data_IF_100275630502
#
_entry.id   IF_100275630502
#
_cell.length_a   1.000
_cell.length_b   1.000
_cell.length_c   1.000
_cell.angle_alpha   90.00
_cell.angle_beta   90.00
_cell.angle_gamma   90.00
#
_symmetry.space_group_name_H-M   'P 1'
#
loop_
_entity.id
_entity.type
_entity.pdbx_description
1 polymer ?
#
# COMPACT_ATOMS: atom_id res chain seq x y z
N UNK A 1 -6.71 -8.89 -2.05
CA UNK A 1 -6.73 -7.60 -1.48
C UNK A 1 -6.55 -6.50 -2.91
N UNK A 2 -6.41 -6.85 -3.70
CA UNK A 2 -6.01 -6.02 -4.86
C UNK A 2 -6.90 -4.87 -5.05
N UNK A 3 -8.28 -4.71 -4.81
CA UNK A 3 -9.28 -4.05 -4.98
C UNK A 3 -9.23 -2.81 -4.20
N UNK A 4 -8.37 -2.63 -2.65
CA UNK A 4 -8.31 -2.01 -1.98
C UNK A 4 -6.69 -1.36 -2.15
N UNK A 5 -6.04 -1.94 -2.49
CA UNK A 5 -4.81 -1.59 -2.97
C UNK A 5 -4.76 -0.50 -4.38
N UNK A 6 -5.83 -1.22 -4.95
CA UNK A 6 -6.02 -0.04 -6.65
C UNK A 6 -6.77 1.19 -5.72
N UNK A 7 -8.18 0.73 -5.07
CA UNK A 7 -8.52 2.15 -4.62
C UNK A 7 -7.17 3.30 -3.46
N UNK A 8 -6.64 2.68 -2.90
CA UNK A 8 -5.34 3.36 -2.15
C UNK A 8 -4.39 4.31 -3.82
N UNK A 9 -4.33 3.72 -4.82
CA UNK A 9 -3.32 4.35 -5.53
C UNK A 9 -4.62 5.57 -6.34
N UNK A 10 -6.03 5.08 -6.69
CA UNK A 10 -7.03 6.07 -6.94
C UNK A 10 -7.10 7.21 -6.43
N UNK A 11 -7.12 7.27 -4.92
CA UNK A 11 -7.45 8.01 -3.98
C UNK A 11 -6.06 8.99 -3.82
N UNK A 12 -5.07 8.63 -3.92
CA UNK A 12 -3.78 8.77 -3.78
C UNK A 12 -3.42 10.43 -4.80
N UNK A 13 -3.83 9.40 -6.16
CA UNK A 13 -3.98 10.42 -7.36
C UNK A 13 -4.78 11.77 -7.59
N UNK A 14 -6.01 11.44 -6.97
CA UNK A 14 -7.37 12.65 -6.84
C UNK A 14 -6.61 13.40 -6.18
N UNK A 15 -6.02 13.53 -4.45
CA UNK A 15 -5.85 13.96 -3.59
C UNK A 15 -4.47 14.84 -3.84
N UNK A 16 -3.42 14.09 -4.77
CA UNK A 16 -2.25 14.95 -4.93
C UNK A 16 -2.58 15.47 -6.20
N UNK A 17 -3.25 15.45 -7.11
CA UNK A 17 -3.74 16.46 -8.31
C UNK A 17 -4.54 17.79 -7.90
N UNK A 18 -5.73 17.24 -6.84
CA UNK A 18 -5.86 18.41 -6.22
C UNK A 18 -5.22 19.36 -5.68
N UNK A 19 -3.97 19.47 -4.40
CA UNK A 19 -3.15 19.61 -4.29
C UNK A 19 -2.19 20.51 -5.19
N UNK A 20 -1.83 19.48 -6.00
CA UNK A 20 -0.98 20.43 -7.36
C UNK A 20 -1.27 21.50 -8.02
N UNK A 21 -2.82 21.41 -8.55
CA UNK A 21 -3.53 22.51 -9.11
C UNK A 21 -3.75 23.43 -8.38
N UNK A 22 -4.10 23.32 -7.13
CA UNK A 22 -4.23 24.92 -5.87
C UNK A 22 -3.00 25.22 -6.07
N UNK A 23 -1.75 24.47 -6.07
CA UNK A 23 -0.55 25.18 -5.75
C UNK A 23 0.12 25.90 -6.86
N UNK A 24 -0.69 25.30 -8.12
CA UNK A 24 0.03 26.06 -9.31
C UNK A 24 -0.46 27.26 -10.03
N UNK A 25 -1.66 27.39 -8.93
CA UNK A 25 -2.82 28.83 -9.43
C UNK A 25 -2.02 29.77 -8.61
N UNK A 26 -1.46 29.52 -7.27
CA UNK A 26 -1.12 30.53 -6.25
C UNK A 26 0.54 30.52 -6.23
N UNK A 27 1.35 31.44 -6.95
CA UNK A 27 2.67 31.37 -7.00
C UNK A 27 3.46 31.62 -5.52
N UNK A 28 2.88 32.45 -4.60
CA UNK A 28 3.10 32.41 -3.36
C UNK A 28 2.95 31.06 -2.86
N UNK A 29 2.06 30.06 -2.43
CA UNK A 29 2.05 28.72 -2.10
C UNK A 29 2.90 27.27 -2.56
N UNK A 30 4.02 28.16 -3.27
CA UNK A 30 4.53 26.81 -3.90
C UNK A 30 5.46 26.05 -2.80
N UNK A 31 5.41 27.11 -1.48
CA UNK A 31 6.31 26.19 -0.86
C UNK A 31 5.21 25.16 0.31
N UNK A 32 3.94 25.33 -0.50
CA UNK A 32 2.94 24.28 0.51
C UNK A 32 2.74 22.67 -0.79
N UNK A 33 3.78 22.93 -1.89
CA UNK A 33 3.66 21.22 -2.83
C UNK A 33 4.04 20.46 -1.53
N UNK A 34 5.05 20.94 -1.02
CA UNK A 34 5.16 19.49 0.28
C UNK A 34 4.05 18.69 1.15
N UNK A 35 2.88 19.80 1.17
CA UNK A 35 1.44 19.40 1.68
C UNK A 35 1.69 17.78 0.77
N UNK A 36 1.38 17.83 -0.26
CA UNK A 36 1.78 16.42 -1.44
C UNK A 36 1.81 15.35 -0.89
N UNK A 37 2.66 15.12 0.21
CA UNK A 37 3.78 14.22 0.92
C UNK A 37 2.69 13.15 1.59
N UNK A 38 2.07 14.32 2.69
CA UNK A 38 1.20 13.66 3.78
C UNK A 38 0.30 12.67 2.87
N UNK A 39 -0.58 13.07 1.67
CA UNK A 39 -1.61 11.82 1.54
C UNK A 39 -0.97 10.27 0.42
N UNK A 40 0.71 11.42 0.24
CA UNK A 40 1.33 9.94 -0.70
C UNK A 40 2.02 8.95 0.27
N UNK A 41 2.48 9.35 1.36
CA UNK A 41 2.90 8.50 2.64
C UNK A 41 2.09 7.54 3.02
N UNK A 42 0.91 7.93 3.54
CA UNK A 42 -0.72 7.16 3.98
C UNK A 42 -1.29 6.40 2.82
N UNK A 43 -1.34 6.52 1.83
CA UNK A 43 -1.91 5.75 1.12
C UNK A 43 -0.83 4.99 0.17
N UNK A 44 0.85 4.98 1.07
CA UNK A 44 1.94 3.80 0.49
C UNK A 44 1.56 3.01 1.91
N UNK A 45 1.39 3.70 3.09
CA UNK A 45 1.91 2.55 4.26
C UNK A 45 0.48 1.86 3.92
N UNK A 46 -0.89 2.00 3.51
CA UNK A 46 -2.40 1.29 3.20
C UNK A 46 -1.65 0.19 2.01
N UNK A 47 -1.74 0.78 1.21
CA UNK A 47 -1.15 0.52 -0.28
C UNK A 47 -0.52 -1.14 0.57
N UNK A 48 0.40 -0.71 0.67
CA UNK A 48 0.83 -1.80 1.76
C UNK A 48 0.95 -2.73 2.52
N UNK A 49 0.12 -2.09 3.24
CA UNK A 49 -0.46 -2.94 4.18
C UNK A 49 -1.91 -4.04 3.62
N UNK A 50 -2.46 -3.77 2.77
CA UNK A 50 -3.10 -4.50 2.13
C UNK A 50 -2.44 -5.53 1.47
N UNK A 51 -1.38 -5.17 1.05
CA UNK A 51 -0.49 -6.56 -0.03
C UNK A 51 0.09 -6.93 1.10
N UNK A 52 0.97 -6.94 2.05
CA UNK A 52 0.75 -7.71 3.17
C UNK A 52 0.30 -8.59 3.91
N UNK A 53 -1.40 -8.01 4.02
CA UNK A 53 -2.68 -8.63 4.16
C UNK A 53 -2.68 -10.21 3.00
N UNK A 54 -2.70 -9.27 2.02
CA UNK A 54 -2.87 -10.44 1.02
C UNK A 54 -1.91 -11.46 1.14
N UNK A 55 -0.15 -11.35 1.30
CA UNK A 55 0.69 -12.22 0.82
C UNK A 55 0.41 -13.21 2.05
N UNK A 56 0.03 -12.86 3.51
CA UNK A 56 -0.06 -13.98 5.03
C UNK A 56 -1.41 -14.54 4.39
N UNK A 57 -2.61 -14.06 3.63
CA UNK A 57 -3.33 -14.89 3.23
C UNK A 57 -3.17 -16.28 2.56
N UNK A 58 -2.29 -15.95 1.20
CA UNK A 58 -1.67 -17.22 0.46
C UNK A 58 -0.80 -17.45 1.29
N UNK A 59 -0.03 -17.32 2.21
CA UNK A 59 0.36 -18.51 3.12
C UNK A 59 -0.02 -19.37 4.18
N UNK A 60 -1.50 -18.54 4.55
CA UNK A 60 -1.94 -19.45 5.51
C UNK A 60 -2.86 -20.65 4.16
N UNK A 61 -3.18 -20.18 3.27
CA UNK A 61 -3.90 -20.83 1.92
C UNK A 61 -3.08 -22.09 1.65
N UNK A 62 -1.35 -21.95 1.19
CA UNK A 62 -0.82 -22.50 0.28
C UNK A 62 -0.49 -23.49 1.89
N UNK A 63 -0.13 -23.20 2.97
CA UNK A 63 0.01 -24.04 4.02
C UNK A 63 -0.97 -25.26 4.26
N UNK A 64 -2.26 -24.81 4.30
CA UNK A 64 -3.41 -25.79 4.37
C UNK A 64 -3.14 -26.42 3.45
N UNK A 65 -3.20 -26.63 2.09
CA UNK A 65 -3.04 -27.12 0.72
C UNK A 65 -1.99 -27.84 0.59
N UNK A 66 -1.12 -27.85 1.62
CA UNK A 66 0.67 -28.63 1.55
C UNK A 66 -0.25 -29.59 2.86
N UNK A 67 -0.88 -29.40 3.65
CA UNK A 67 -1.32 -30.53 5.13
C UNK A 67 -2.34 -31.33 4.02
N UNK A 68 -3.22 -30.50 3.61
CA UNK A 68 -4.18 -31.49 2.83
C UNK A 68 -3.59 -32.50 2.07
N UNK A 69 -2.57 -32.24 0.83
CA UNK A 69 -1.44 -33.60 0.24
C UNK A 69 -1.17 -34.49 1.31
N UNK A 70 -0.74 -34.32 2.31
CA UNK A 70 -0.51 -35.01 3.34
C UNK A 70 -1.20 -35.75 4.16
N UNK A 71 -2.56 -35.41 4.20
CA UNK A 71 -3.36 -36.13 4.71
C UNK A 71 -3.82 -36.35 5.98
N UNK A 72 -2.85 -34.46 6.63
CA UNK A 72 -2.55 -34.19 8.26
C UNK A 72 -3.39 -33.42 8.30
N UNK A 73 -4.68 -32.87 7.03
CA UNK A 73 -5.34 -31.91 7.52
C UNK A 73 -6.55 -32.40 8.52
N UNK A 74 -6.53 -31.68 8.90
CA UNK A 74 -8.09 -31.46 10.14
C UNK A 74 -9.37 -30.50 9.64
N UNK A 75 -10.36 -31.25 10.34
CA UNK A 75 -11.55 -30.30 10.47
C UNK A 75 -11.78 -28.78 10.99
N UNK A 76 -10.59 -28.64 12.10
CA UNK A 76 -10.20 -27.36 12.73
C UNK A 76 -9.57 -26.64 11.34
N UNK A 77 -8.51 -27.24 10.55
CA UNK A 77 -8.01 -26.31 9.76
C UNK A 77 -9.06 -25.94 8.56
N UNK A 78 -10.09 -26.16 8.48
CA UNK A 78 -10.91 -25.85 7.25
C UNK A 78 -11.72 -24.68 7.25
N UNK A 79 -11.82 -23.72 8.63
CA UNK A 79 -12.47 -22.76 8.75
C UNK A 79 -11.92 -22.00 9.36
N UNK A 80 -10.46 -21.65 9.88
CA UNK A 80 -9.68 -20.60 10.75
C UNK A 80 -8.67 -20.03 9.67
N UNK A 81 -9.33 -18.85 9.13
CA UNK A 81 -8.75 -18.12 8.26
C UNK A 81 -8.02 -16.79 9.20
N UNK A 82 -7.69 -16.89 10.19
CA UNK A 82 -7.36 -15.52 11.03
C UNK A 82 -5.35 -15.55 10.17
N UNK A 83 -5.30 -14.21 10.06
CA UNK A 83 -3.85 -13.88 9.42
C UNK A 83 -2.71 -14.01 10.20
N UNK A 84 -3.16 -14.46 12.25
CA UNK A 84 -2.30 -14.95 12.88
C UNK A 84 -1.27 -13.82 13.42
N UNK A 85 -1.32 -12.80 14.03
CA UNK A 85 0.01 -11.97 14.45
C UNK A 85 -0.74 -10.55 15.13
N UNK A 86 0.06 -9.91 16.17
CA UNK A 86 -0.11 -9.35 16.58
C UNK A 86 0.69 -7.68 16.08
N UNK A 87 0.13 -6.86 16.18
CA UNK A 87 0.53 -5.60 15.63
C UNK A 87 2.18 -5.71 14.99
N UNK A 88 2.48 -5.68 15.90
CA UNK A 88 3.75 -5.55 15.27
C UNK A 88 4.59 -6.76 14.41
N UNK A 89 3.55 -7.88 14.11
CA UNK A 89 3.97 -8.70 12.70
C UNK A 89 3.21 -8.59 11.94
N UNK A 90 2.03 -7.24 11.73
CA UNK A 90 1.52 -7.08 10.62
C UNK A 90 2.26 -6.05 10.18
N UNK A 91 2.73 -4.95 11.01
CA UNK A 91 3.81 -4.04 10.55
C UNK A 91 5.19 -4.31 10.02
N UNK A 92 5.72 -5.50 10.63
CA UNK A 92 6.80 -6.28 9.54
C UNK A 92 6.29 -6.53 8.08
N UNK A 93 4.90 -6.88 8.23
CA UNK A 93 4.70 -7.84 6.66
C UNK A 93 4.56 -6.18 6.06
N UNK A 94 3.56 -5.46 6.33
CA UNK A 94 3.44 -4.15 5.79
C UNK A 94 4.96 -3.16 5.29
N UNK A 95 5.85 -3.31 6.01
CA UNK A 95 7.10 -2.78 5.77
C UNK A 95 7.91 -3.70 4.26
N UNK A 96 7.99 -5.25 4.87
CA UNK A 96 8.21 -5.81 3.98
C UNK A 96 7.53 -5.35 2.22
N UNK A 97 6.14 -5.98 2.22
CA UNK A 97 5.30 -5.13 1.60
C UNK A 97 5.53 -3.95 0.68
N UNK A 98 5.77 -3.18 1.05
CA UNK A 98 6.36 -1.74 0.75
C UNK A 98 7.45 -1.65 -0.01
N UNK A 99 8.72 -2.78 0.00
CA UNK A 99 9.61 -2.64 -0.87
C UNK A 99 9.07 -3.76 -1.92
N UNK A 100 7.73 -4.34 -2.70
CA UNK A 100 7.90 -4.82 -3.26
C UNK A 100 7.64 -3.79 -4.74
N UNK A 101 7.90 -4.80 -5.68
CA UNK A 101 7.43 -3.35 -7.24
C UNK A 101 6.56 -3.66 -7.70
N UNK A 102 5.61 -4.24 -6.89
CA UNK A 102 3.86 -4.00 -7.47
C UNK A 102 3.43 -1.99 -6.20
N UNK A 103 4.38 -2.02 -5.43
CA UNK A 103 4.08 0.06 -4.93
C UNK A 103 4.93 0.61 -5.54
N UNK A 104 6.47 0.22 -5.40
CA UNK A 104 7.43 1.29 -5.62
C UNK A 104 7.30 2.04 -6.81
N UNK A 105 7.09 1.20 -8.39
CA UNK A 105 7.16 2.00 -9.35
C UNK A 105 6.08 3.09 -8.98
N UNK A 106 4.73 2.95 -8.92
CA UNK A 106 3.51 3.93 -8.58
C UNK A 106 4.02 5.28 -7.51
N UNK A 107 4.46 4.88 -6.43
CA UNK A 107 4.87 6.39 -5.55
C UNK A 107 6.45 6.96 -5.88
N UNK A 108 7.10 6.00 -6.42
CA UNK A 108 8.48 6.85 -7.15
C UNK A 108 7.83 7.55 -8.06
N UNK A 109 7.39 7.46 -8.99
CA UNK A 109 6.91 8.81 -10.17
C UNK A 109 6.29 9.45 -9.51
N UNK A 110 4.83 9.10 -8.63
CA UNK A 110 4.39 10.48 -8.23
C UNK A 110 5.22 11.21 -6.85
N UNK A 111 6.14 10.83 -6.22
CA UNK A 111 6.97 11.33 -5.43
C UNK A 111 8.16 12.37 -7.01
N UNK A 112 8.48 11.43 -7.74
CA UNK A 112 9.41 12.58 -8.67
C UNK A 112 8.54 13.73 -9.07
N UNK A 113 6.96 13.48 -9.75
CA UNK A 113 5.95 14.31 -10.29
C UNK A 113 6.01 15.44 -9.02
N UNK A 114 5.96 15.16 -7.72
CA UNK A 114 5.65 16.58 -6.53
C UNK A 114 6.58 17.26 -6.71
N UNK A 115 8.12 16.41 -6.73
CA UNK A 115 9.25 17.42 -7.11
C UNK A 115 9.72 18.07 -8.22
N UNK A 116 9.52 17.93 -9.49
CA UNK A 116 9.32 18.37 -10.51
C UNK A 116 8.51 19.43 -10.24
N UNK A 117 6.96 19.34 -9.96
CA UNK A 117 6.39 20.94 -9.43
C UNK A 117 6.90 21.65 -9.26
N UNK A 118 7.73 21.55 -8.22
CA UNK A 118 8.69 22.56 -7.16
C UNK A 118 9.63 23.43 -8.19
N UNK A 119 10.06 22.40 -9.39
CA UNK A 119 11.00 22.61 -9.92
C UNK A 119 10.62 23.48 -11.15
N UNK A 120 9.42 23.26 -11.57
CA UNK A 120 9.18 23.95 -12.78
C UNK A 120 8.17 25.43 -12.85
N UNK A 121 7.58 25.15 -11.49
CA UNK A 121 6.70 26.81 -11.44
C UNK A 121 7.68 27.72 -10.14
#
# INVERSE_FOLDING_TARGET
MASNSAACKTWCITLVSAIIVVVVDDKSAVSYVWVAFIPTLLFLFLDSYYLGLEQRFRDIYNSFIKKLHIGSATIEDVYIVNPGGGFFKTIIATLKASTSISVWPFYALLIIMICATRKFI
#
